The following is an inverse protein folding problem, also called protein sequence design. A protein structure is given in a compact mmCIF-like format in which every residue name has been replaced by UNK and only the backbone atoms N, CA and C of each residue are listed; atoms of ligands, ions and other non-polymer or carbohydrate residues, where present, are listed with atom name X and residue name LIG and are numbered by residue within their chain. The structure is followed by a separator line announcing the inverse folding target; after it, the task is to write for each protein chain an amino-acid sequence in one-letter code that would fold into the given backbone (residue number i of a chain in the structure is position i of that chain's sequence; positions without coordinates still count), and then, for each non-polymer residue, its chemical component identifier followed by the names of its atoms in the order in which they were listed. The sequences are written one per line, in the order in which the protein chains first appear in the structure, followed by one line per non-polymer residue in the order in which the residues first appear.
data_IF_226687852651
#
_entry.id   IF_226687852651
#
_cell.length_a   1.000
_cell.length_b   1.000
_cell.length_c   1.000
_cell.angle_alpha   90.00
_cell.angle_beta   90.00
_cell.angle_gamma   90.00
#
_symmetry.space_group_name_H-M   'P 1'
#
loop_
_entity.id
_entity.type
_entity.pdbx_description
1 polymer ?
#
# COMPACT_ATOMS: atom_id res chain seq x y z
N UNK A 1 15.50 5.82 -19.30
CA UNK A 1 15.16 7.42 -18.51
C UNK A 1 14.89 6.23 -17.53
N UNK A 2 14.99 6.17 -15.81
CA UNK A 2 14.05 5.82 -14.63
C UNK A 2 13.21 6.69 -14.66
N UNK A 3 11.18 6.17 -14.78
CA UNK A 3 10.84 7.47 -14.50
C UNK A 3 11.03 7.56 -13.01
N UNK A 4 11.37 8.58 -11.81
CA UNK A 4 11.14 8.80 -10.74
C UNK A 4 9.58 9.14 -9.93
N UNK A 5 9.41 7.35 -9.59
CA UNK A 5 8.14 7.50 -8.78
C UNK A 5 8.34 7.81 -7.61
N UNK A 6 7.51 8.84 -7.31
CA UNK A 6 7.86 9.56 -5.58
C UNK A 6 6.40 8.67 -4.93
N UNK A 7 6.92 7.74 -4.26
CA UNK A 7 6.51 6.15 -3.37
C UNK A 7 5.46 6.78 -2.46
N UNK A 8 5.05 8.26 -1.91
CA UNK A 8 4.06 8.40 -1.18
C UNK A 8 2.96 8.95 -1.79
N UNK A 9 3.03 8.74 -2.92
CA UNK A 9 1.56 8.76 -4.40
C UNK A 9 1.00 7.51 -4.12
N UNK A 10 1.78 6.36 -3.96
CA UNK A 10 1.74 4.72 -3.93
C UNK A 10 0.85 4.64 -2.57
N UNK A 11 0.74 4.99 -1.47
CA UNK A 11 -0.13 5.23 -0.26
C UNK A 11 -1.24 6.29 0.22
N UNK A 12 -2.51 5.55 -0.22
CA UNK A 12 -3.83 6.21 0.64
C UNK A 12 -4.18 5.73 1.87
N UNK A 13 -4.49 7.09 2.70
CA UNK A 13 -5.40 7.08 3.58
C UNK A 13 -7.09 7.07 3.08
N UNK A 14 -7.86 6.23 3.29
CA UNK A 14 -9.50 7.06 2.94
C UNK A 14 -10.23 6.48 3.93
N UNK A 15 -10.85 7.69 4.43
CA UNK A 15 -12.19 7.48 5.47
C UNK A 15 -12.75 6.02 5.69
N UNK A 16 -13.24 5.86 6.61
CA UNK A 16 -14.18 4.68 6.62
C UNK A 16 -13.87 3.29 5.67
N UNK A 17 -12.08 3.54 5.29
CA UNK A 17 -11.86 2.01 4.46
C UNK A 17 -10.76 1.11 5.47
N UNK A 18 -11.23 0.20 5.45
CA UNK A 18 -9.54 -0.24 6.03
C UNK A 18 -9.67 0.05 7.73
N UNK A 19 -10.07 0.69 8.75
CA UNK A 19 -10.29 1.17 9.94
C UNK A 19 -9.01 2.28 9.89
N UNK A 20 -9.21 3.09 8.77
CA UNK A 20 -8.59 4.57 8.09
C UNK A 20 -6.69 3.82 8.06
N UNK A 21 -6.83 2.85 7.50
CA UNK A 21 -5.60 2.43 8.11
C UNK A 21 -4.63 2.84 6.17
N UNK A 22 -3.24 3.06 6.40
CA UNK A 22 -2.65 3.18 4.90
C UNK A 22 -2.97 2.30 4.36
N UNK A 23 -3.42 2.47 2.62
CA UNK A 23 -3.63 0.92 1.67
C UNK A 23 -3.41 1.61 0.58
N UNK A 24 -2.73 0.11 -0.42
CA UNK A 24 -2.15 0.76 -1.86
C UNK A 24 -3.35 1.33 -2.77
N UNK A 25 -2.96 2.61 -3.27
CA UNK A 25 -3.25 3.56 -4.08
C UNK A 25 -4.42 2.62 -4.99
N UNK A 26 -5.55 2.52 -5.07
CA UNK A 26 -6.39 2.12 -6.61
C UNK A 26 -7.06 0.47 -5.50
N UNK A 27 -6.04 0.35 -4.96
CA UNK A 27 -6.74 -0.65 -4.40
C UNK A 27 -7.33 -0.92 -2.88
N UNK A 28 -8.07 -2.07 -2.11
CA UNK A 28 -8.47 -2.51 -1.07
C UNK A 28 -7.39 -2.86 0.19
N UNK A 29 -6.49 -2.75 -0.30
CA UNK A 29 -5.00 -4.13 0.25
C UNK A 29 -4.21 -2.70 1.12
N UNK A 30 -4.16 -3.00 2.49
CA UNK A 30 -3.57 -2.69 3.65
C UNK A 30 -1.76 -2.36 3.20
N UNK A 31 -0.73 -1.55 3.62
CA UNK A 31 0.47 -1.64 3.32
C UNK A 31 0.70 -2.71 4.14
N UNK A 32 0.23 -2.61 5.24
CA UNK A 32 0.78 -3.86 6.51
C UNK A 32 0.10 -5.37 5.97
N UNK A 33 -1.32 -5.73 5.16
CA UNK A 33 -0.86 -6.84 4.23
C UNK A 33 -0.09 -6.72 3.54
N UNK A 34 0.69 -6.13 2.34
CA UNK A 34 1.47 -6.35 1.44
C UNK A 34 2.74 -6.56 2.51
N UNK A 35 2.90 -6.20 3.72
CA UNK A 35 4.12 -6.55 4.52
C UNK A 35 4.10 -7.64 5.05
N UNK A 36 3.16 -8.21 5.36
CA UNK A 36 2.91 -9.30 5.96
C UNK A 36 3.18 -10.55 4.40
N UNK A 37 3.36 -10.46 3.72
CA UNK A 37 3.29 -11.06 2.47
C UNK A 37 4.78 -11.72 2.25
N UNK A 38 4.81 -10.15 2.16
CA UNK A 38 6.84 -10.15 1.90
C UNK A 38 7.26 -11.26 2.87
N UNK A 39 7.05 -10.92 4.31
CA UNK A 39 7.48 -11.71 5.14
C UNK A 39 7.28 -13.57 4.96
N UNK A 40 6.17 -13.32 4.43
CA UNK A 40 6.06 -15.30 4.38
C UNK A 40 6.31 -15.79 2.95
N UNK A 41 7.32 -14.60 2.18
CA UNK A 41 8.39 -14.94 1.02
C UNK A 41 7.34 -14.79 -0.22
N UNK A 42 6.06 -14.60 -0.12
CA UNK A 42 5.33 -14.32 -1.83
C UNK A 42 5.57 -12.51 -1.99
N UNK A 43 6.50 -12.50 -3.11
CA UNK A 43 7.08 -11.67 -3.77
C UNK A 43 6.67 -11.68 -5.22
#
# INVERSE_FOLDING_TARGET
MQAVTDIGTLITRRDGVLDDRPAITGTRVSVQRVAAWYKMGLN
#
